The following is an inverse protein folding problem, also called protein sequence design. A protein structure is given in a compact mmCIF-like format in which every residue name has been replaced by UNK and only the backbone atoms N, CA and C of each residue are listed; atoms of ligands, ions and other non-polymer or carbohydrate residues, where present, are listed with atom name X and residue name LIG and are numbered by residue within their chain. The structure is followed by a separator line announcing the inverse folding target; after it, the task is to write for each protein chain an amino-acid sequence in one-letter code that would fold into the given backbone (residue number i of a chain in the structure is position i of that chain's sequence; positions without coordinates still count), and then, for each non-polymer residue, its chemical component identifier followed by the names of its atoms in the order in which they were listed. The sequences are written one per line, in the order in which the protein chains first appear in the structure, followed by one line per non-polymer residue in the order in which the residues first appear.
data_IF_363952690912
#
_entry.id   IF_363952690912
#
_cell.length_a   1.000
_cell.length_b   1.000
_cell.length_c   1.000
_cell.angle_alpha   90.00
_cell.angle_beta   90.00
_cell.angle_gamma   90.00
#
_symmetry.space_group_name_H-M   'P 1'
#
loop_
_entity.id
_entity.type
_entity.pdbx_description
1 polymer ?
#
# COMPACT_ATOMS: atom_id res chain seq x y z
N UNK A 1 34.97 -55.09 -10.95
CA UNK A 1 34.22 -54.34 -9.87
C UNK A 1 33.24 -52.73 -10.50
N UNK A 2 32.23 -53.23 -9.76
CA UNK A 2 31.42 -52.20 -10.23
C UNK A 2 31.09 -51.20 -9.32
N UNK A 3 31.24 -49.95 -9.30
CA UNK A 3 31.02 -49.22 -8.18
C UNK A 3 29.75 -48.63 -8.41
N UNK A 4 29.08 -48.93 -7.48
CA UNK A 4 27.37 -48.93 -7.15
C UNK A 4 27.48 -46.97 -6.52
N UNK A 5 27.09 -46.34 -7.21
CA UNK A 5 27.19 -44.91 -6.49
C UNK A 5 25.80 -44.87 -6.12
N UNK A 6 25.27 -44.78 -4.73
CA UNK A 6 23.67 -44.29 -4.08
C UNK A 6 23.58 -43.10 -3.97
N UNK A 7 22.90 -42.41 -4.96
CA UNK A 7 22.52 -41.07 -4.60
C UNK A 7 21.28 -40.97 -3.39
N UNK A 8 21.48 -40.43 -2.60
CA UNK A 8 20.31 -40.34 -1.44
C UNK A 8 19.60 -38.92 -1.70
N UNK A 9 18.62 -38.89 -2.15
CA UNK A 9 18.11 -37.76 -3.03
C UNK A 9 17.34 -37.42 -0.73
N UNK A 10 17.61 -36.21 -0.92
CA UNK A 10 17.19 -35.46 0.57
C UNK A 10 15.82 -34.82 0.26
N UNK A 11 14.64 -35.57 0.54
CA UNK A 11 13.23 -34.70 0.76
C UNK A 11 13.58 -34.06 1.91
N UNK A 12 13.36 -32.91 1.67
CA UNK A 12 13.36 -31.96 2.33
C UNK A 12 11.54 -31.70 2.64
N UNK A 13 11.11 -31.54 3.65
CA UNK A 13 9.57 -31.46 3.78
C UNK A 13 9.10 -30.00 3.65
N UNK A 14 8.94 -29.53 2.34
CA UNK A 14 8.61 -28.31 2.35
C UNK A 14 7.53 -28.17 3.12
N UNK A 15 7.55 -27.19 4.56
CA UNK A 15 6.53 -27.26 5.52
C UNK A 15 5.93 -26.19 5.19
N UNK A 16 4.50 -25.89 4.63
CA UNK A 16 3.97 -24.77 4.45
C UNK A 16 3.27 -24.60 5.67
N UNK A 17 4.05 -23.01 5.90
CA UNK A 17 3.29 -22.96 7.55
C UNK A 17 2.44 -22.49 7.03
N UNK A 18 1.03 -23.57 6.84
CA UNK A 18 -0.69 -22.42 6.93
C UNK A 18 -0.69 -21.46 7.83
N UNK A 19 -0.99 -20.08 7.27
CA UNK A 19 -1.51 -19.38 7.86
C UNK A 19 -2.57 -19.34 8.96
N UNK A 20 -2.29 -19.08 10.18
CA UNK A 20 -3.28 -19.15 10.92
C UNK A 20 -3.86 -18.01 11.55
N UNK A 21 -5.78 -18.17 11.19
CA UNK A 21 -6.69 -17.33 10.89
C UNK A 21 -6.49 -17.15 12.72
N UNK A 22 -6.98 -15.71 12.81
CA UNK A 22 -7.64 -15.24 14.05
C UNK A 22 -9.23 -15.69 14.23
N UNK A 23 -9.75 -16.67 14.39
CA UNK A 23 -11.27 -16.94 14.32
C UNK A 23 -11.51 -16.00 15.53
N UNK A 24 -10.95 -15.23 16.33
CA UNK A 24 -11.81 -14.64 17.29
C UNK A 24 -12.24 -13.11 16.29
N UNK A 25 -10.58 -12.55 15.76
CA UNK A 25 -10.73 -11.21 15.12
C UNK A 25 -11.67 -11.25 14.06
N UNK A 26 -11.70 -12.11 13.00
CA UNK A 26 -12.36 -12.92 11.94
C UNK A 26 -14.12 -12.63 12.38
N UNK A 27 -14.38 -13.44 13.18
CA UNK A 27 -15.81 -12.79 13.29
C UNK A 27 -16.35 -11.81 13.87
N UNK A 28 -15.25 -10.93 14.81
CA UNK A 28 -15.65 -9.34 14.37
C UNK A 28 -15.90 -8.77 13.64
N UNK A 29 -14.85 -8.94 12.92
CA UNK A 29 -15.10 -8.26 11.61
C UNK A 29 -15.68 -8.61 10.41
N UNK A 30 -16.40 -9.44 10.26
CA UNK A 30 -17.41 -10.17 9.75
C UNK A 30 -19.09 -9.62 10.02
N UNK A 31 -18.84 -9.26 11.68
CA UNK A 31 -20.36 -8.28 12.05
C UNK A 31 -19.91 -6.96 11.85
N UNK A 32 -18.62 -6.46 11.78
CA UNK A 32 -18.67 -5.39 11.48
C UNK A 32 -18.86 -4.53 10.19
N UNK A 33 -18.65 -5.37 9.17
CA UNK A 33 -19.16 -5.29 7.82
C UNK A 33 -20.60 -5.26 6.95
N UNK A 34 -20.96 -6.04 8.22
CA UNK A 34 -22.50 -6.24 7.87
C UNK A 34 -23.92 -4.76 7.22
N UNK A 35 -24.03 -4.81 6.12
CA UNK A 35 -24.49 -3.65 5.59
C UNK A 35 -24.14 -2.64 4.89
N UNK A 36 -22.51 -2.86 4.65
CA UNK A 36 -21.58 -2.21 3.86
C UNK A 36 -22.69 -2.16 2.52
N UNK A 37 -22.72 -0.83 1.41
CA UNK A 37 -23.24 -0.78 0.33
C UNK A 37 -22.41 -0.84 -0.94
N UNK A 38 -21.28 -1.77 -0.65
CA UNK A 38 -20.17 -1.71 -1.60
C UNK A 38 -19.62 -3.34 -1.91
N UNK A 39 -18.63 -2.69 -2.77
CA UNK A 39 -17.45 -4.58 -2.52
C UNK A 39 -16.96 -4.26 -1.81
N UNK A 40 -16.09 -4.92 -0.27
CA UNK A 40 -15.25 -4.62 0.57
C UNK A 40 -14.20 -5.88 0.54
N UNK A 41 -13.28 -5.83 0.53
CA UNK A 41 -12.13 -6.37 0.58
C UNK A 41 -11.02 -5.66 1.73
N UNK A 42 -10.66 -7.09 2.84
CA UNK A 42 -10.20 -6.81 4.15
C UNK A 42 -8.63 -7.80 4.10
N UNK A 43 -7.85 -7.10 4.64
CA UNK A 43 -6.35 -8.50 5.14
C UNK A 43 -5.94 -7.66 6.21
N UNK A 44 -6.01 -8.29 7.26
CA UNK A 44 -4.93 -8.16 8.49
C UNK A 44 -4.23 -9.08 8.56
N UNK A 45 -2.79 -8.58 9.30
CA UNK A 45 -1.78 -9.28 9.69
C UNK A 45 -1.31 -9.32 11.18
N UNK A 46 -1.26 -9.77 12.26
CA UNK A 46 -0.69 -9.55 13.09
C UNK A 46 0.51 -9.46 12.76
N UNK A 47 1.72 -8.99 13.02
CA UNK A 47 3.38 -8.91 12.44
C UNK A 47 3.77 -9.82 13.74
N UNK A 48 3.68 -10.06 15.11
CA UNK A 48 4.55 -10.58 15.87
C UNK A 48 3.95 -12.55 15.75
N UNK A 49 2.87 -12.30 15.82
CA UNK A 49 2.18 -13.94 15.70
C UNK A 49 1.64 -14.14 14.55
N UNK A 50 1.85 -13.83 13.48
CA UNK A 50 2.11 -14.04 12.44
C UNK A 50 0.27 -14.58 11.76
N UNK A 51 -0.89 -14.49 12.55
CA UNK A 51 -1.95 -14.75 12.68
C UNK A 51 -2.50 -13.08 11.36
N UNK A 52 -3.81 -14.18 10.78
CA UNK A 52 -4.25 -13.43 9.58
C UNK A 52 -5.79 -13.26 9.75
N UNK A 53 -6.16 -12.54 9.18
CA UNK A 53 -7.31 -12.41 8.98
C UNK A 53 -7.98 -12.11 7.63
N UNK A 54 -8.72 -12.57 7.08
CA UNK A 54 -9.52 -12.39 5.03
C UNK A 54 -10.08 -12.27 5.15
N UNK A 55 -10.70 -11.32 4.39
CA UNK A 55 -12.21 -11.16 3.60
C UNK A 55 -12.24 -10.66 2.43
N UNK A 56 -12.42 -11.11 1.24
CA UNK A 56 -12.29 -10.68 -0.08
C UNK A 56 -10.53 -10.54 -0.06
N UNK A 57 -9.58 -11.31 0.32
CA UNK A 57 -8.34 -10.27 0.57
C UNK A 57 -7.96 -10.95 -0.96
N UNK A 58 -8.26 -11.90 -1.85
CA UNK A 58 -7.24 -11.90 -2.98
C UNK A 58 -8.25 -11.21 -3.97
N UNK A 59 -9.50 -10.90 -3.84
CA UNK A 59 -10.27 -9.57 -5.17
C UNK A 59 -9.23 -8.52 -5.64
N UNK A 60 -9.85 -8.34 -6.58
CA UNK A 60 -8.86 -7.39 -7.27
C UNK A 60 -9.97 -5.99 -7.13
N UNK A 61 -8.70 -5.21 -6.67
CA UNK A 61 -9.51 -3.65 -6.40
C UNK A 61 -8.44 -2.59 -7.06
N UNK A 62 -9.46 -1.48 -7.12
CA UNK A 62 -8.73 -0.23 -8.13
C UNK A 62 -7.77 -0.07 -6.47
N UNK A 63 -7.13 0.58 -7.35
CA UNK A 63 -5.56 1.26 -5.98
C UNK A 63 -5.89 3.03 -5.78
N UNK A 64 -6.77 3.62 -6.93
CA UNK A 64 -6.57 4.59 -6.70
C UNK A 64 -4.64 5.37 -6.27
N UNK A 65 -4.81 6.02 -5.52
CA UNK A 65 -3.62 6.84 -5.04
C UNK A 65 -2.83 5.59 -4.45
N UNK A 66 -3.06 4.64 -3.89
CA UNK A 66 -1.76 3.25 -3.50
C UNK A 66 -0.99 2.80 -4.80
N UNK A 67 -0.96 3.46 -6.20
CA UNK A 67 -0.59 2.94 -7.24
C UNK A 67 0.79 3.65 -6.89
N UNK A 68 1.32 4.29 -6.34
CA UNK A 68 2.11 5.53 -5.80
C UNK A 68 3.17 4.36 -5.09
N UNK A 69 2.59 3.26 -4.48
CA UNK A 69 3.16 2.45 -3.69
C UNK A 69 4.39 1.47 -4.66
N UNK A 70 3.74 1.18 -5.44
CA UNK A 70 4.49 0.36 -6.59
C UNK A 70 5.43 0.88 -7.55
N UNK A 71 4.71 2.20 -7.43
CA UNK A 71 6.05 3.61 -8.38
C UNK A 71 7.09 3.75 -7.55
N UNK A 72 6.93 3.61 -6.05
CA UNK A 72 7.62 3.80 -5.16
C UNK A 72 8.45 2.66 -5.35
N UNK A 73 8.60 1.49 -5.85
CA UNK A 73 9.22 0.09 -5.76
C UNK A 73 10.53 0.50 -7.15
N UNK A 74 9.41 1.38 -8.22
CA UNK A 74 10.38 1.27 -9.13
C UNK A 74 11.10 2.47 -9.09
N UNK A 75 11.27 3.79 -8.58
CA UNK A 75 11.99 4.12 -8.08
C UNK A 75 12.94 3.62 -7.54
N UNK A 76 13.19 2.96 -6.20
CA UNK A 76 14.00 2.31 -5.62
C UNK A 76 14.79 0.91 -6.67
N UNK A 77 14.12 0.65 -7.01
CA UNK A 77 14.51 -0.74 -7.98
C UNK A 77 16.05 0.24 -8.97
N UNK A 78 15.58 1.52 -9.45
CA UNK A 78 16.43 2.67 -10.11
C UNK A 78 17.44 2.71 -9.51
N UNK A 79 17.29 3.17 -8.21
CA UNK A 79 18.71 3.88 -7.34
C UNK A 79 19.00 2.74 -6.97
N UNK A 80 18.90 0.79 -6.84
CA UNK A 80 19.98 -0.20 -6.35
C UNK A 80 20.75 -0.35 -7.04
N UNK A 81 20.08 0.05 -8.59
CA UNK A 81 20.63 -0.66 -9.75
C UNK A 81 21.63 0.73 -9.85
N UNK A 82 21.90 1.88 -9.30
CA UNK A 82 22.52 2.96 -9.90
C UNK A 82 21.82 3.78 -10.89
N UNK A 83 21.15 3.69 -11.34
CA UNK A 83 20.62 4.02 -12.67
C UNK A 83 19.73 5.39 -12.40
N UNK A 84 19.17 5.66 -11.03
CA UNK A 84 19.15 6.73 -10.35
C UNK A 84 19.84 7.51 -9.29
N UNK A 85 19.94 8.45 -8.34
CA UNK A 85 20.59 8.44 -7.15
C UNK A 85 19.32 9.02 -6.33
N UNK A 86 19.37 8.84 -4.84
CA UNK A 86 18.74 9.47 -4.12
C UNK A 86 18.61 10.87 -3.73
N UNK A 87 19.63 11.56 -3.80
CA UNK A 87 20.06 12.64 -3.54
C UNK A 87 19.95 13.75 -4.75
N UNK A 88 20.05 13.12 -6.50
CA UNK A 88 20.06 13.65 -7.56
C UNK A 88 19.28 14.97 -7.50
N UNK A 89 19.40 16.25 -8.32
CA UNK A 89 18.40 16.98 -8.67
C UNK A 89 17.72 16.81 -9.98
N UNK A 90 16.50 17.03 -10.05
CA UNK A 90 15.80 16.84 -11.13
C UNK A 90 15.04 18.17 -11.63
N UNK A 91 14.59 18.50 -13.10
CA UNK A 91 13.94 19.50 -13.32
C UNK A 91 12.68 19.67 -13.89
N UNK A 92 12.02 20.25 -12.86
CA UNK A 92 10.52 20.30 -13.10
C UNK A 92 10.24 21.18 -14.74
N UNK A 93 9.13 20.84 -15.33
CA UNK A 93 8.62 20.91 -16.57
C UNK A 93 6.93 20.93 -16.72
N UNK A 94 6.35 22.29 -16.97
CA UNK A 94 5.06 22.43 -16.94
C UNK A 94 4.45 21.36 -17.67
N UNK A 95 5.45 20.45 -18.94
CA UNK A 95 4.23 19.49 -19.20
C UNK A 95 4.23 18.41 -18.94
N UNK A 96 4.68 18.36 -17.47
CA UNK A 96 4.55 17.27 -16.26
C UNK A 96 3.05 17.54 -15.57
N UNK A 97 2.70 18.45 -15.58
CA UNK A 97 1.73 18.97 -14.45
C UNK A 97 0.88 18.19 -15.37
N UNK A 98 -0.48 17.66 -13.97
CA UNK A 98 -1.27 16.49 -14.32
C UNK A 98 -2.25 17.35 -12.92
N UNK A 99 -3.59 17.76 -13.38
CA UNK A 99 -4.46 18.38 -12.61
C UNK A 99 -4.82 17.19 -11.26
N UNK A 100 -5.56 17.88 -10.18
CA UNK A 100 -5.45 17.27 -8.89
C UNK A 100 -4.82 18.28 -7.89
N UNK A 101 -4.67 16.85 -6.69
CA UNK A 101 -3.90 17.12 -5.64
C UNK A 101 -2.49 17.07 -5.64
N UNK A 102 -1.74 18.15 -6.16
CA UNK A 102 -0.34 18.51 -6.02
C UNK A 102 -0.16 19.51 -5.33
N UNK A 103 1.56 19.59 -5.19
CA UNK A 103 2.12 20.73 -4.76
C UNK A 103 3.28 21.32 -6.12
N UNK A 104 3.85 20.38 -6.85
CA UNK A 104 4.33 20.54 -7.90
C UNK A 104 3.96 21.44 -9.15
N UNK A 105 2.96 21.60 -9.16
CA UNK A 105 1.48 22.27 -9.89
C UNK A 105 2.20 24.11 -9.63
N UNK A 106 2.70 24.12 -8.44
CA UNK A 106 3.24 25.51 -7.94
C UNK A 106 4.64 26.22 -8.52
N UNK A 107 5.01 25.06 -8.88
CA UNK A 107 7.03 25.49 -9.14
C UNK A 107 6.93 26.27 -10.57
N UNK A 108 7.66 26.41 -11.18
CA UNK A 108 8.33 27.37 -12.62
C UNK A 108 9.30 25.76 -13.55
N UNK A 109 8.78 26.37 -14.84
CA UNK A 109 9.52 25.50 -15.25
C UNK A 109 11.10 25.68 -15.08
N UNK A 110 11.60 24.56 -15.23
CA UNK A 110 12.96 24.62 -14.83
C UNK A 110 13.92 24.85 -13.58
N UNK A 111 12.44 24.83 -12.14
CA UNK A 111 13.22 25.06 -11.21
C UNK A 111 13.95 23.10 -10.63
N UNK A 112 14.51 23.30 -10.11
CA UNK A 112 15.52 22.31 -9.80
C UNK A 112 15.05 21.68 -8.04
N UNK A 113 14.75 20.04 -8.37
CA UNK A 113 13.91 19.75 -6.54
C UNK A 113 15.10 18.51 -6.91
N UNK A 114 15.03 18.17 -5.65
CA UNK A 114 16.02 16.35 -4.87
C UNK A 114 14.62 15.52 -5.50
N UNK A 115 14.99 14.62 -5.99
CA UNK A 115 14.33 13.18 -6.30
C UNK A 115 13.66 12.27 -5.34
N UNK A 116 14.43 12.66 -4.23
CA UNK A 116 13.86 12.15 -2.19
C UNK A 116 12.88 12.91 -1.79
N UNK A 117 12.89 14.36 -2.58
CA UNK A 117 11.46 15.36 -2.28
C UNK A 117 10.66 14.84 -2.80
N UNK A 118 10.54 14.81 -4.37
CA UNK A 118 9.36 14.55 -5.32
C UNK A 118 8.62 12.89 -4.81
N UNK A 119 9.59 12.14 -4.55
CA UNK A 119 9.12 10.77 -3.38
C UNK A 119 8.31 10.76 -2.16
N UNK A 120 8.63 12.34 -1.50
CA UNK A 120 8.19 12.78 -0.21
C UNK A 120 6.39 12.98 -1.12
N UNK A 121 6.72 14.06 -1.56
CA UNK A 121 5.71 14.74 -2.19
C UNK A 121 4.35 13.56 -2.59
N UNK A 122 4.95 12.77 -3.42
CA UNK A 122 4.33 11.34 -4.15
C UNK A 122 3.20 10.46 -3.07
N UNK A 123 3.64 10.27 -1.47
CA UNK A 123 3.81 9.30 -1.23
C UNK A 123 2.83 10.45 0.12
N UNK A 124 3.24 11.40 0.26
CA UNK A 124 2.72 12.48 1.83
C UNK A 124 1.73 13.21 1.48
N UNK A 125 1.71 13.74 0.65
CA UNK A 125 0.58 14.56 0.00
C UNK A 125 -0.44 14.21 -1.31
N UNK A 126 0.37 12.72 -1.53
CA UNK A 126 -0.63 12.07 -2.34
C UNK A 126 -0.33 12.78 -4.14
N UNK A 127 0.68 13.73 -4.39
CA UNK A 127 1.17 14.65 -5.89
C UNK A 127 1.02 14.20 -6.58
N UNK A 128 -0.07 14.03 -7.92
CA UNK A 128 -0.10 13.50 -8.93
C UNK A 128 0.61 13.56 -9.51
N UNK A 129 0.96 14.82 -10.26
CA UNK A 129 2.31 15.44 -11.00
C UNK A 129 3.87 14.77 -10.47
N UNK A 130 4.10 14.51 -9.45
CA UNK A 130 5.38 14.03 -8.44
C UNK A 130 4.67 12.67 -8.86
N UNK A 131 3.59 11.70 -9.03
CA UNK A 131 3.39 10.06 -9.14
C UNK A 131 3.54 9.81 -11.07
N UNK A 132 2.75 10.49 -11.79
CA UNK A 132 3.49 10.10 -12.83
C UNK A 132 4.60 10.45 -13.38
N UNK A 133 5.62 11.82 -13.22
CA UNK A 133 6.87 11.83 -13.04
C UNK A 133 7.54 10.69 -12.57
N UNK A 134 7.79 10.24 -11.77
CA UNK A 134 8.45 9.36 -10.96
C UNK A 134 7.43 7.73 -11.63
N UNK A 135 6.62 7.79 -11.83
CA UNK A 135 6.74 6.87 -12.91
C UNK A 135 6.96 6.62 -14.35
N UNK A 136 7.53 7.76 -14.63
CA UNK A 136 8.02 7.99 -15.89
C UNK A 136 9.70 7.42 -15.62
N UNK A 137 10.22 7.76 -14.53
CA UNK A 137 11.76 7.62 -13.89
C UNK A 137 11.89 5.93 -13.55
N UNK A 138 11.04 5.49 -13.03
CA UNK A 138 10.73 4.41 -12.26
C UNK A 138 10.88 3.22 -13.72
N UNK A 139 10.74 3.28 -14.66
CA UNK A 139 10.59 2.49 -15.91
C UNK A 139 9.25 2.36 -16.59
N UNK A 140 8.33 3.36 -16.34
CA UNK A 140 6.96 2.98 -16.71
C UNK A 140 6.11 2.28 -16.44
N UNK A 141 4.83 2.03 -16.38
CA UNK A 141 3.94 1.04 -15.92
C UNK A 141 4.64 -0.19 -16.49
N UNK A 142 5.36 -0.46 -17.60
CA UNK A 142 5.78 -1.99 -17.97
C UNK A 142 7.01 -1.93 -16.68
N UNK A 143 7.72 -0.99 -17.07
CA UNK A 143 9.30 -1.62 -16.05
C UNK A 143 8.87 -1.42 -14.37
N UNK A 144 7.55 -1.27 -13.75
CA UNK A 144 7.18 -1.85 -12.56
C UNK A 144 6.78 -2.82 -12.57
N UNK A 145 5.73 -3.09 -13.74
CA UNK A 145 5.10 -4.72 -13.32
C UNK A 145 5.98 -5.43 -13.64
N UNK A 146 6.89 -5.40 -14.20
CA UNK A 146 8.22 -6.30 -14.51
C UNK A 146 9.00 -6.57 -13.18
N UNK A 147 9.25 -5.29 -12.14
CA UNK A 147 9.78 -5.51 -10.96
C UNK A 147 8.74 -6.17 -9.94
N UNK A 148 7.25 -5.91 -9.85
CA UNK A 148 6.29 -6.78 -8.98
C UNK A 148 6.06 -8.65 -9.49
N UNK A 149 6.68 -8.40 -10.89
CA UNK A 149 6.61 -9.76 -11.39
C UNK A 149 7.60 -11.04 -10.95
N UNK A 150 8.84 -10.16 -10.67
CA UNK A 150 10.03 -10.43 -10.10
C UNK A 150 9.88 -10.70 -8.81
N UNK A 151 9.22 -10.15 -7.92
CA UNK A 151 9.25 -9.99 -6.44
C UNK A 151 7.68 -10.82 -6.22
N UNK A 152 7.12 -11.84 -7.18
CA UNK A 152 6.25 -12.83 -7.10
C UNK A 152 4.45 -11.88 -6.91
N UNK A 153 4.57 -10.45 -7.10
CA UNK A 153 2.90 -10.13 -7.49
C UNK A 153 2.42 -10.38 -8.44
N UNK A 154 1.32 -10.91 -8.71
CA UNK A 154 0.76 -10.68 -9.75
C UNK A 154 -0.65 -10.17 -9.90
N UNK A 155 -1.02 -9.80 -9.20
CA UNK A 155 -2.63 -8.88 -8.75
C UNK A 155 -2.19 -7.29 -8.75
N UNK A 156 -1.26 -6.88 -8.13
CA UNK A 156 -1.08 -5.90 -8.15
C UNK A 156 0.06 -5.13 -9.50
N UNK A 157 -0.73 -4.07 -10.08
CA UNK A 157 -0.17 -3.47 -11.26
C UNK A 157 -0.27 -2.04 -11.72
N UNK A 158 0.56 -1.40 -12.33
CA UNK A 158 0.44 0.16 -12.67
C UNK A 158 -0.12 -0.16 -13.70
N UNK A 159 -1.13 0.21 -14.24
CA UNK A 159 -2.02 0.49 -15.36
C UNK A 159 -2.18 1.67 -16.35
N UNK A 160 -1.64 2.82 -15.52
CA UNK A 160 -1.76 4.28 -16.11
C UNK A 160 -0.54 4.20 -17.11
N UNK A 161 -0.74 4.60 -18.21
CA UNK A 161 0.58 4.75 -19.06
C UNK A 161 1.46 3.45 -19.51
N UNK A 162 0.67 2.79 -19.29
CA UNK A 162 0.78 1.06 -19.35
C UNK A 162 0.40 0.29 -20.68
N UNK A 163 1.28 0.03 -21.59
CA UNK A 163 0.58 -0.60 -23.23
C UNK A 163 0.23 -2.05 -22.89
N UNK A 164 -1.02 -2.24 -23.32
CA UNK A 164 -1.78 -3.70 -22.71
C UNK A 164 -2.33 -3.43 -21.82
N UNK A 165 -2.58 -2.55 -21.00
CA UNK A 165 -3.66 -2.66 -19.99
C UNK A 165 -4.58 -1.83 -20.20
N UNK A 166 -4.75 -1.37 -21.00
CA UNK A 166 -6.19 -0.28 -21.46
C UNK A 166 -7.42 -0.91 -20.94
N UNK A 167 -8.06 -1.72 -20.56
CA UNK A 167 -9.13 -2.78 -20.22
C UNK A 167 -8.92 -2.90 -19.12
N UNK A 168 -7.86 -2.62 -18.62
CA UNK A 168 -7.77 -2.25 -16.69
C UNK A 168 -7.89 -1.76 -16.63
N UNK A 169 -7.17 -0.38 -17.12
CA UNK A 169 -7.32 1.09 -17.14
C UNK A 169 -8.14 1.39 -16.92
N UNK A 170 -9.01 1.14 -17.63
CA UNK A 170 -10.88 1.44 -17.76
C UNK A 170 -11.49 0.97 -16.57
N UNK A 171 -11.44 -0.42 -16.27
CA UNK A 171 -12.16 -1.37 -15.06
C UNK A 171 -11.33 -0.85 -13.65
N UNK A 172 -10.15 -0.07 -13.66
CA UNK A 172 -9.44 -0.05 -12.43
C UNK A 172 -8.68 1.14 -12.03
N UNK A 173 -8.89 1.99 -12.98
CA UNK A 173 -8.21 3.35 -13.37
C UNK A 173 -6.62 3.13 -12.82
N UNK A 174 -6.29 4.00 -12.61
CA UNK A 174 -4.24 4.09 -12.59
C UNK A 174 -3.72 2.42 -12.16
N UNK A 175 -4.07 2.07 -11.54
CA UNK A 175 -4.05 0.54 -10.70
C UNK A 175 -4.63 0.35 -10.60
N UNK A 176 -4.50 -1.66 -9.47
CA UNK A 176 -5.32 -2.46 -9.38
C UNK A 176 -4.09 -3.52 -8.52
N UNK A 177 -4.44 -4.18 -7.35
CA UNK A 177 -3.99 -4.72 -6.36
C UNK A 177 -5.06 -5.92 -6.00
N UNK A 178 -4.92 -6.84 -5.16
CA UNK A 178 -6.00 -7.18 -3.48
C UNK A 178 -5.07 -6.78 -2.57
N UNK A 179 -6.01 -6.73 -1.14
CA UNK A 179 -5.61 -6.42 0.04
C UNK A 179 -4.39 -7.00 0.54
N UNK A 180 -4.46 -8.69 0.44
CA UNK A 180 -3.64 -9.42 0.19
C UNK A 180 -1.86 -9.08 -0.03
N UNK A 181 -1.93 -8.52 -1.13
CA UNK A 181 -0.81 -8.20 -1.95
C UNK A 181 -0.19 -7.25 -1.37
N UNK A 182 -1.24 -6.16 -1.31
CA UNK A 182 -0.53 -4.63 -0.66
C UNK A 182 -0.03 -4.86 0.85
N UNK A 183 -0.69 -5.72 1.51
CA UNK A 183 -0.31 -6.14 2.84
C UNK A 183 1.13 -6.78 3.25
N UNK A 184 1.17 -7.66 1.90
CA UNK A 184 2.76 -8.57 1.73
C UNK A 184 3.75 -7.63 1.59
N UNK A 185 3.35 -6.50 0.73
CA UNK A 185 4.04 -5.21 -0.13
C UNK A 185 4.52 -4.47 1.39
N UNK A 186 3.58 -4.03 2.07
CA UNK A 186 3.92 -3.61 3.18
C UNK A 186 4.95 -4.25 4.42
N UNK A 187 4.69 -5.79 4.39
CA UNK A 187 5.40 -6.42 5.14
C UNK A 187 7.00 -6.64 4.43
N UNK A 188 7.08 -6.97 3.49
CA UNK A 188 8.42 -7.00 2.85
C UNK A 188 9.30 -5.86 2.84
N UNK A 189 8.44 -4.43 2.46
CA UNK A 189 9.47 -3.54 3.00
C UNK A 189 9.59 -3.14 4.32
N UNK A 190 8.88 -3.47 5.59
CA UNK A 190 8.79 -3.69 6.88
C UNK A 190 9.97 -4.19 7.53
N UNK A 191 9.84 -5.84 7.16
CA UNK A 191 10.91 -6.49 6.96
C UNK A 191 12.33 -6.74 6.33
N UNK A 192 12.21 -5.17 5.68
CA UNK A 192 13.77 -5.67 4.50
C UNK A 192 14.36 -6.70 3.81
N UNK A 193 12.89 -7.19 2.95
CA UNK A 193 12.82 -8.33 2.30
C UNK A 193 12.99 -7.97 0.97
N UNK A 194 12.55 -6.30 0.58
CA UNK A 194 12.63 -5.99 -0.68
C UNK A 194 13.86 -4.88 -1.18
N UNK A 195 14.69 -5.40 -1.86
CA UNK A 195 15.97 -4.43 -1.88
C UNK A 195 16.87 -4.78 -0.40
N UNK A 196 17.93 -3.43 -0.61
CA UNK A 196 18.17 -3.00 0.54
C UNK A 196 17.92 -2.58 1.56
N UNK A 197 18.39 -2.51 2.70
CA UNK A 197 17.94 -2.38 4.10
C UNK A 197 17.77 -1.24 4.07
N UNK A 198 18.54 -0.11 3.55
CA UNK A 198 18.83 1.46 3.20
C UNK A 198 17.34 1.60 2.33
N UNK A 199 17.52 0.87 1.37
CA UNK A 199 15.96 1.08 0.11
C UNK A 199 14.92 0.75 0.84
N UNK A 200 15.03 -0.15 2.18
CA UNK A 200 13.46 -0.38 2.81
C UNK A 200 13.27 1.05 3.58
N UNK A 201 14.02 1.60 4.44
CA UNK A 201 14.35 2.72 5.48
C UNK A 201 13.59 4.12 4.52
N UNK A 202 14.36 4.18 3.91
CA UNK A 202 13.78 4.99 2.84
C UNK A 202 12.45 5.13 1.78
N UNK A 203 11.73 4.22 2.03
CA UNK A 203 10.45 4.20 1.60
C UNK A 203 9.78 4.10 3.12
N UNK A 204 9.99 3.33 3.82
CA UNK A 204 9.27 3.77 5.08
C UNK A 204 9.18 5.43 5.25
N UNK A 205 10.33 6.09 5.71
CA UNK A 205 10.23 7.54 6.07
C UNK A 205 9.32 8.22 4.76
N UNK A 206 9.15 7.77 3.80
CA UNK A 206 7.96 8.55 2.89
C UNK A 206 6.26 7.66 3.04
N UNK A 207 6.43 6.56 3.66
CA UNK A 207 4.78 5.96 3.99
C UNK A 207 4.79 6.49 5.56
N UNK A 208 5.75 7.13 6.31
CA UNK A 208 5.47 7.20 7.32
C UNK A 208 5.00 8.81 7.82
N UNK A 209 4.66 9.37 6.62
CA UNK A 209 4.58 10.78 6.67
C UNK A 209 2.86 11.41 5.99
N UNK A 210 2.02 10.69 6.11
CA UNK A 210 0.92 10.65 5.31
C UNK A 210 -0.07 11.89 5.79
N UNK A 211 -0.37 12.92 5.11
CA UNK A 211 -0.80 14.15 4.96
C UNK A 211 -2.27 13.81 5.07
N UNK A 212 -3.17 12.96 4.83
CA UNK A 212 -4.35 12.87 4.58
C UNK A 212 -4.92 12.17 5.56
N UNK A 213 -5.47 12.37 6.83
CA UNK A 213 -5.02 11.89 8.04
C UNK A 213 -6.39 11.81 8.82
N UNK A 214 -6.98 12.66 8.56
CA UNK A 214 -8.48 13.12 9.25
C UNK A 214 -9.79 11.83 8.67
N UNK A 215 -10.09 11.77 7.64
CA UNK A 215 -11.07 11.05 7.40
C UNK A 215 -10.88 9.26 7.38
N UNK A 216 -9.57 8.79 7.19
CA UNK A 216 -9.19 7.73 6.91
C UNK A 216 -9.31 6.93 8.28
N UNK A 217 -9.10 5.41 7.83
CA UNK A 217 -8.73 5.04 9.27
C UNK A 217 -7.04 5.24 9.89
N UNK A 218 -6.69 5.54 9.55
CA UNK A 218 -5.12 6.13 10.28
C UNK A 218 -5.92 7.00 11.43
N UNK A 219 -6.92 7.57 11.24
CA UNK A 219 -7.23 8.62 12.13
C UNK A 219 -7.87 8.11 13.57
N UNK A 220 -8.01 6.66 13.35
CA UNK A 220 -8.16 5.57 14.50
C UNK A 220 -7.30 5.14 15.58
N UNK A 221 -5.95 5.75 15.11
CA UNK A 221 -4.54 5.27 16.11
C UNK A 221 -4.30 6.40 16.59
N UNK A 222 -3.52 6.14 17.92
CA UNK A 222 -3.00 7.48 18.66
C UNK A 222 -1.96 7.97 17.98
N UNK A 223 -2.16 9.36 17.66
CA UNK A 223 -0.74 10.23 16.96
C UNK A 223 0.65 9.84 17.71
N UNK A 224 0.65 9.41 18.37
CA UNK A 224 2.11 9.10 18.48
C UNK A 224 2.37 7.72 18.68
N UNK A 225 1.78 7.19 17.94
CA UNK A 225 1.97 5.80 17.22
C UNK A 225 2.64 5.76 15.75
N UNK A 226 3.50 5.41 15.42
CA UNK A 226 4.20 5.12 14.36
C UNK A 226 3.41 4.23 13.29
N UNK A 227 2.88 4.84 12.35
CA UNK A 227 1.90 4.46 11.41
C UNK A 227 2.70 4.48 9.66
N UNK A 228 2.49 3.54 9.28
CA UNK A 228 3.09 4.21 8.09
C UNK A 228 1.98 3.62 6.64
N UNK A 229 1.44 4.36 6.17
CA UNK A 229 0.52 4.44 5.28
C UNK A 229 0.25 4.98 4.04
N UNK A 230 -1.06 4.45 3.05
CA UNK A 230 -0.96 4.71 2.42
C UNK A 230 -2.64 4.96 1.68
N UNK A 231 -3.27 6.01 1.44
CA UNK A 231 -4.89 5.74 1.32
C UNK A 231 -4.94 6.45 -0.34
N UNK A 232 -6.06 5.87 -0.89
CA UNK A 232 -6.30 5.91 -2.23
C UNK A 232 -7.99 5.88 -2.71
N UNK A 233 -8.35 7.25 -3.30
CA UNK A 233 -9.55 7.40 -3.58
C UNK A 233 -10.04 8.18 -4.41
N UNK A 234 -11.45 7.70 -5.09
CA UNK A 234 -12.36 8.02 -6.21
C UNK A 234 -13.40 7.37 -5.64
N UNK A 235 -14.37 8.14 -6.91
CA UNK A 235 -15.64 8.18 -6.13
C UNK A 235 -16.52 7.23 -6.13
N UNK A 236 -15.95 6.13 -6.49
CA UNK A 236 -16.88 5.05 -5.67
C UNK A 236 -15.68 3.87 -5.35
N UNK A 237 -15.06 3.95 -4.57
CA UNK A 237 -13.71 3.33 -4.15
C UNK A 237 -13.33 3.93 -2.95
N UNK A 238 -12.72 3.71 -2.27
CA UNK A 238 -12.11 4.26 -0.74
C UNK A 238 -11.09 3.36 -0.05
N UNK A 239 -10.37 3.34 -0.37
CA UNK A 239 -9.08 2.22 -0.12
C UNK A 239 -7.51 3.38 0.81
N UNK A 240 -7.82 1.83 1.90
CA UNK A 240 -6.47 2.19 3.01
C UNK A 240 -5.38 1.08 3.13
N UNK A 241 -4.07 1.23 2.84
CA UNK A 241 -3.26 0.24 3.97
C UNK A 241 -2.46 0.85 4.70
N UNK A 242 -2.17 0.40 6.13
CA UNK A 242 -1.75 0.68 7.38
C UNK A 242 -0.89 -0.14 7.82
N UNK A 243 0.38 0.28 7.77
CA UNK A 243 1.50 -0.66 9.17
C UNK A 243 1.38 0.36 10.33
N UNK A 244 0.83 -0.44 11.38
CA UNK A 244 0.70 0.41 12.64
C UNK A 244 1.76 -0.51 13.48
N UNK A 245 2.85 0.47 14.41
CA UNK A 245 4.03 0.00 15.11
C UNK A 245 3.35 0.01 16.44
N UNK A 246 2.41 -0.78 16.55
CA UNK A 246 1.66 -0.69 17.77
C UNK A 246 2.77 -1.48 18.70
N UNK A 247 2.93 -0.99 20.25
CA UNK A 247 4.07 -1.62 21.43
C UNK A 247 4.01 -3.10 21.70
N UNK A 248 2.87 -3.58 21.57
CA UNK A 248 2.60 -5.19 22.22
C UNK A 248 2.24 -5.96 20.53
N UNK A 249 1.47 -5.86 19.92
CA UNK A 249 0.90 -6.66 18.43
C UNK A 249 0.87 -5.11 17.36
N UNK A 250 2.32 -5.40 16.58
CA UNK A 250 2.23 -4.46 15.10
C UNK A 250 1.38 -5.34 14.46
N UNK A 251 0.62 -4.61 13.44
CA UNK A 251 0.04 -5.16 12.41
C UNK A 251 -0.07 -4.60 11.40
N UNK A 252 -0.43 -5.47 10.23
CA UNK A 252 -0.93 -4.30 8.83
C UNK A 252 -2.63 -4.51 8.90
N UNK A 253 -3.09 -3.54 8.07
CA UNK A 253 -4.37 -3.06 8.31
C UNK A 253 -4.80 -3.17 6.68
N UNK A 254 -5.43 -3.82 5.77
CA UNK A 254 -5.81 -3.19 4.37
C UNK A 254 -7.27 -3.44 4.54
N UNK A 255 -7.84 -2.10 4.01
CA UNK A 255 -9.26 -2.23 3.67
C UNK A 255 -9.12 -1.65 2.02
N UNK A 256 -9.87 -2.46 1.36
CA UNK A 256 -10.13 -2.05 -0.27
C UNK A 256 -11.79 -2.20 -0.30
N UNK A 257 -12.34 -1.02 -0.88
CA UNK A 257 -13.70 -0.26 -1.20
C UNK A 257 -13.85 -0.51 -2.95
N UNK A 258 -14.54 -1.23 -3.34
CA UNK A 258 -15.36 -1.07 -4.94
C UNK A 258 -16.90 -0.61 -4.83
N UNK A 259 -17.16 -0.48 -6.51
CA UNK A 259 -18.46 -0.17 -6.52
C UNK A 259 -19.66 0.98 -5.19
N UNK A 260 -18.87 1.32 -4.24
CA UNK A 260 -19.66 2.20 -3.45
C UNK A 260 -20.88 2.77 -4.03
N UNK A 261 -22.24 2.36 -3.62
CA UNK A 261 -23.57 3.30 -3.67
C UNK A 261 -23.27 4.80 -2.94
N UNK A 262 -22.50 5.21 -1.80
CA UNK A 262 -22.02 6.45 -1.30
C UNK A 262 -20.62 6.84 -2.21
N UNK A 263 -21.03 7.56 -3.03
CA UNK A 263 -19.82 8.54 -3.78
C UNK A 263 -19.44 9.80 -2.78
N UNK A 264 -20.48 9.87 -1.93
CA UNK A 264 -19.96 11.25 -1.46
C UNK A 264 -18.47 11.74 -1.09
N UNK A 265 -18.04 13.09 -0.80
CA UNK A 265 -16.68 13.40 -0.43
C UNK A 265 -16.83 14.14 1.00
N UNK A 266 -17.73 13.45 1.88
CA UNK A 266 -18.11 14.21 3.01
C UNK A 266 -17.47 13.13 4.05
N UNK A 267 -17.36 13.79 5.15
CA UNK A 267 -16.57 13.06 6.47
C UNK A 267 -17.18 11.61 6.85
N UNK A 268 -19.11 11.53 6.56
CA UNK A 268 -19.77 10.67 6.31
C UNK A 268 -19.69 9.33 5.80
N UNK A 269 -19.02 9.95 4.73
CA UNK A 269 -18.98 8.62 3.67
C UNK A 269 -18.97 7.23 4.38
N UNK A 270 -19.73 6.47 3.79
CA UNK A 270 -19.88 5.04 4.57
C UNK A 270 -18.70 4.23 4.08
N UNK A 271 -17.77 4.59 3.34
CA UNK A 271 -16.89 3.22 3.20
C UNK A 271 -15.74 4.02 4.43
N UNK A 272 -15.67 5.57 4.38
CA UNK A 272 -14.42 5.80 5.01
C UNK A 272 -14.87 5.93 6.67
N UNK A 273 -16.03 5.90 6.63
CA UNK A 273 -17.25 5.57 8.37
C UNK A 273 -16.49 4.02 8.78
N UNK A 274 -16.62 3.22 7.37
CA UNK A 274 -16.49 1.60 7.56
C UNK A 274 -15.13 1.61 8.08
N UNK A 275 -13.85 2.46 7.37
CA UNK A 275 -12.42 2.33 7.48
C UNK A 275 -12.04 2.60 8.89
N UNK A 276 -13.03 3.71 9.24
CA UNK A 276 -12.68 4.41 10.82
C UNK A 276 -12.77 3.14 11.80
N UNK A 277 -14.16 2.63 11.51
CA UNK A 277 -14.96 1.85 12.45
C UNK A 277 -13.88 0.50 12.84
N UNK A 278 -13.58 0.15 11.73
CA UNK A 278 -12.36 -1.40 11.60
C UNK A 278 -11.13 -0.69 12.03
N UNK A 279 -10.38 0.31 12.37
CA UNK A 279 -9.16 0.61 12.59
C UNK A 279 -9.55 0.58 13.69
N UNK A 280 -10.41 1.58 14.94
CA UNK A 280 -11.02 1.33 15.86
C UNK A 280 -10.68 -0.23 16.42
N UNK A 281 -11.49 -0.69 15.98
CA UNK A 281 -12.41 -2.01 16.73
C UNK A 281 -10.14 -2.86 16.25
N UNK A 282 -9.72 -2.96 15.65
CA UNK A 282 -7.94 -3.11 15.11
C UNK A 282 -7.21 -2.98 16.32
N UNK A 283 -7.45 -1.79 16.84
CA UNK A 283 -6.03 -0.83 17.65
C UNK A 283 -6.71 -1.38 19.28
N UNK A 284 -8.58 -1.78 19.15
CA UNK A 284 -9.09 -2.16 20.82
C UNK A 284 -8.48 -3.80 21.03
N UNK A 285 -8.65 -4.28 19.87
CA UNK A 285 -8.35 -6.07 19.68
C UNK A 285 -6.52 -6.19 19.84
N UNK A 286 -5.86 -5.51 19.35
CA UNK A 286 -4.68 -5.71 19.33
C UNK A 286 -3.88 -4.84 20.82
N UNK A 287 -4.13 -3.81 20.89
CA UNK A 287 -3.99 -3.14 22.41
C UNK A 287 -4.94 -2.64 23.26
N UNK A 288 -5.69 -3.33 24.08
CA UNK A 288 -6.78 -3.79 24.98
C UNK A 288 -6.62 -2.66 25.97
N UNK A 289 -5.24 -2.20 26.53
CA UNK A 289 -5.02 -1.76 27.89
C UNK A 289 -4.71 -0.24 27.23
N UNK A 290 -4.63 0.20 26.16
CA UNK A 290 -4.82 1.57 26.37
C UNK A 290 -5.81 1.95 26.02
N UNK A 291 -6.30 3.32 26.88
CA UNK A 291 -7.77 4.31 26.88
C UNK A 291 -7.92 5.11 25.83
N UNK A 292 -6.74 5.12 24.82
CA UNK A 292 -6.92 6.40 24.14
C UNK A 292 -8.22 6.01 23.17
N UNK A 293 -8.99 7.35 22.56
CA UNK A 293 -9.72 7.16 21.85
C UNK A 293 -10.08 8.49 21.13
N UNK A 294 -10.49 8.18 19.64
CA UNK A 294 -10.10 9.17 18.56
C UNK A 294 -11.37 10.10 19.06
N UNK A 295 -10.74 11.65 18.78
CA UNK A 295 -11.73 12.33 18.40
C UNK A 295 -12.51 12.12 16.91
N UNK A 296 -11.86 12.19 16.25
CA UNK A 296 -12.36 11.91 14.78
C UNK A 296 -13.61 10.65 15.10
N UNK A 297 -14.90 10.98 14.63
CA UNK A 297 -16.06 9.72 14.92
C UNK A 297 -16.52 9.24 13.49
#
# INVERSE_FOLDING_TARGET
MKKFVIIILFYSPLLSLAQKTDKKLHAKLQEAIIGFNGDIGIYVKNLRTGKTVSHNADTIFPTASIVKVPILLGIMDKIQKGELQYDQEIIYKDSLLYEGSDILGSFKSGEKILLKKVMMLMLTTSDNTASLWLQSLGGKGTGINGILDSLGFKSTRVNSRTPGRENNRTQYGWGQTTPAEMGNIFEKIYRNQIFSATACERMMRCLGRNFWDEDEAISQIPPTMEVFSKNGCVNASRSEVLLVNAPNNPYIFCIFTKNNKDISWKHENEAWTMARKISALLWNYFEPKNSWVSIVK
#
